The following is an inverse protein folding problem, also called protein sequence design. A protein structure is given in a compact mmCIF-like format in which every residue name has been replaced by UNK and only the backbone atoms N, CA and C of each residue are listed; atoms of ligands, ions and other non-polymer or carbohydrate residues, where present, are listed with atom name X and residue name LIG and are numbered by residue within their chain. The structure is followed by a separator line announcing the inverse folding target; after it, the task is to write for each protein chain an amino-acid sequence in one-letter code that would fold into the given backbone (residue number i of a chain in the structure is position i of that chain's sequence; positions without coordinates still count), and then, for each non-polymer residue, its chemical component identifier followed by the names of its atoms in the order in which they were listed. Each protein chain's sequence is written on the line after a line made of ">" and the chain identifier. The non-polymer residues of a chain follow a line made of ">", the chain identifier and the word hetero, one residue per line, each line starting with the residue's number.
data_IF_788775118803
#
_entry.id   IF_788775118803
#
_cell.length_a   1.000
_cell.length_b   1.000
_cell.length_c   1.000
_cell.angle_alpha   90.00
_cell.angle_beta   90.00
_cell.angle_gamma   90.00
#
_symmetry.space_group_name_H-M   'P 1'
#
loop_
_entity.id
_entity.type
_entity.pdbx_description
1 polymer ?
#
# COMPACT_ATOMS: atom_id res chain seq x y z
N UNK A 1 5.74 -2.26 26.03
CA UNK A 1 5.32 -1.15 24.82
C UNK A 1 4.39 -1.79 23.70
N UNK A 2 2.94 -0.96 23.68
CA UNK A 2 2.02 -1.60 22.83
C UNK A 2 2.76 -0.97 21.15
N UNK A 3 3.37 -2.25 20.18
CA UNK A 3 3.54 -1.98 18.95
C UNK A 3 2.67 -1.47 18.21
N UNK A 4 2.72 -0.25 17.72
CA UNK A 4 1.77 0.59 16.56
C UNK A 4 1.57 -0.35 15.48
N UNK A 5 0.10 -0.51 15.07
CA UNK A 5 0.05 -1.28 13.70
C UNK A 5 0.26 -0.10 12.64
N UNK A 6 0.49 -1.05 11.27
CA UNK A 6 0.33 0.07 9.65
C UNK A 6 -0.62 0.58 9.64
N UNK A 7 -1.81 0.31 10.04
CA UNK A 7 -3.09 1.03 10.17
C UNK A 7 -3.27 2.27 10.64
N UNK A 8 -2.72 2.57 12.00
CA UNK A 8 -2.45 3.59 13.04
C UNK A 8 -1.18 3.96 12.15
N UNK A 9 -0.41 3.81 11.91
CA UNK A 9 0.70 4.66 10.99
C UNK A 9 0.16 5.47 9.85
N UNK A 10 -0.79 5.45 9.46
CA UNK A 10 -1.09 5.57 7.95
C UNK A 10 -0.70 7.41 7.85
N UNK A 11 -2.00 8.00 8.90
CA UNK A 11 -1.58 9.38 9.30
C UNK A 11 -0.28 9.85 9.38
N UNK A 12 0.56 9.26 10.26
CA UNK A 12 1.94 9.20 10.31
C UNK A 12 2.63 9.34 9.07
N UNK A 13 2.32 8.66 8.28
CA UNK A 13 3.41 8.38 6.61
C UNK A 13 2.55 10.05 6.10
N UNK A 14 1.38 10.13 6.10
CA UNK A 14 0.47 10.80 5.03
C UNK A 14 1.26 12.59 5.28
N UNK A 15 1.13 12.74 7.15
CA UNK A 15 1.37 13.97 7.69
C UNK A 15 2.95 14.54 7.07
N UNK A 16 3.66 13.41 6.78
CA UNK A 16 5.64 13.45 6.36
C UNK A 16 5.55 13.54 5.35
N UNK A 17 4.36 13.47 4.37
CA UNK A 17 4.63 13.59 2.55
C UNK A 17 4.63 15.00 2.30
N UNK A 18 5.53 15.39 1.15
CA UNK A 18 5.82 16.73 0.89
C UNK A 18 4.40 16.63 -0.50
N UNK A 19 3.46 16.93 -0.34
CA UNK A 19 2.17 16.75 -1.39
C UNK A 19 0.85 16.26 -1.00
N UNK A 20 0.24 16.84 -1.56
CA UNK A 20 -1.18 16.50 -1.72
C UNK A 20 -2.01 14.93 -1.17
N UNK A 21 -2.62 14.93 -0.43
CA UNK A 21 -3.08 13.59 -0.43
C UNK A 21 -4.42 13.66 -0.33
N UNK A 22 -5.79 13.41 -0.59
CA UNK A 22 -6.77 13.89 -0.11
C UNK A 22 -7.56 12.81 0.59
N UNK A 23 -8.22 12.88 1.52
CA UNK A 23 -9.22 12.25 2.37
C UNK A 23 -9.64 10.88 1.86
N UNK A 24 -9.93 10.68 0.37
CA UNK A 24 -10.25 9.54 -0.52
C UNK A 24 -8.59 8.56 -0.23
N UNK A 25 -8.09 9.29 -0.22
CA UNK A 25 -6.51 8.43 -0.61
C UNK A 25 -6.17 7.95 0.71
N UNK A 26 -6.42 8.82 1.81
CA UNK A 26 -6.20 8.56 3.10
C UNK A 26 -7.15 7.38 3.89
N UNK A 27 -8.42 7.72 3.11
CA UNK A 27 -9.43 6.43 4.00
C UNK A 27 -9.06 5.05 3.47
N UNK A 28 -8.20 4.84 1.90
CA UNK A 28 -8.34 3.97 1.17
C UNK A 28 -6.99 3.37 1.39
N UNK A 29 -5.88 4.36 2.10
CA UNK A 29 -4.88 3.31 2.84
C UNK A 29 -4.75 2.80 3.70
N UNK A 30 -5.66 3.26 5.09
CA UNK A 30 -6.05 3.17 6.48
C UNK A 30 -6.75 1.58 5.97
N UNK A 31 -7.41 1.56 5.32
CA UNK A 31 -8.36 0.18 4.83
C UNK A 31 -7.59 -0.67 3.97
N UNK A 32 -6.70 -0.08 3.44
CA UNK A 32 -6.08 -1.37 2.80
C UNK A 32 -4.93 -2.11 3.86
N UNK A 33 -4.23 -1.04 4.32
CA UNK A 33 -3.20 -1.45 5.29
C UNK A 33 -4.09 -2.14 6.47
N UNK A 34 -4.85 -2.20 7.39
CA UNK A 34 -5.57 -2.94 8.07
C UNK A 34 -6.32 -4.07 7.68
N UNK A 35 -6.79 -4.15 6.02
CA UNK A 35 -7.03 -5.60 5.49
C UNK A 35 -5.58 -5.98 5.59
N UNK A 36 -4.59 -5.67 5.17
CA UNK A 36 -2.99 -6.40 4.53
C UNK A 36 -2.52 -7.15 6.39
N UNK A 37 -3.03 -6.40 7.56
CA UNK A 37 -2.46 -6.91 8.81
C UNK A 37 -3.20 -7.83 9.00
N UNK A 38 -4.34 -8.15 8.87
CA UNK A 38 -5.74 -9.14 9.25
C UNK A 38 -6.14 -10.37 8.55
N UNK A 39 -5.70 -9.85 6.77
CA UNK A 39 -5.99 -10.97 6.17
C UNK A 39 -4.99 -11.19 5.21
N UNK A 40 -4.01 -10.71 4.94
CA UNK A 40 -2.41 -10.92 3.80
C UNK A 40 -1.70 -11.60 4.54
N UNK A 41 -0.93 -12.46 4.17
CA UNK A 41 -0.02 -13.06 4.59
C UNK A 41 1.38 -12.42 4.94
N UNK A 42 1.18 -11.17 4.96
CA UNK A 42 2.51 -9.85 4.79
C UNK A 42 3.09 -9.74 5.94
N UNK A 43 4.16 -10.24 5.94
CA UNK A 43 5.64 -10.09 6.94
C UNK A 43 6.72 -9.14 6.87
N UNK A 44 5.70 -7.39 7.12
CA UNK A 44 6.69 -6.68 6.89
C UNK A 44 6.63 -5.90 8.55
N UNK A 45 7.16 -5.11 8.57
CA UNK A 45 7.24 -3.75 9.88
C UNK A 45 6.20 -3.10 9.53
N UNK A 46 4.93 -2.55 10.42
CA UNK A 46 4.17 -1.43 10.66
C UNK A 46 4.35 -0.73 9.58
N UNK A 47 5.64 -0.35 9.76
CA UNK A 47 5.72 1.50 8.51
C UNK A 47 5.47 0.78 7.39
N UNK A 48 6.36 -0.03 6.87
CA UNK A 48 6.61 -0.45 5.36
C UNK A 48 4.88 -0.97 5.09
N UNK A 49 4.19 -1.65 5.99
CA UNK A 49 2.84 -1.76 5.30
C UNK A 49 1.91 -0.38 5.63
N UNK A 50 2.17 0.41 6.35
CA UNK A 50 1.68 1.98 6.35
C UNK A 50 1.84 2.67 4.38
N UNK A 51 3.59 2.40 4.73
CA UNK A 51 3.95 3.31 3.44
C UNK A 51 3.76 3.08 2.23
N UNK A 52 3.71 1.53 2.17
CA UNK A 52 3.10 0.95 0.92
C UNK A 52 1.38 1.09 0.42
N UNK A 53 0.48 1.03 1.82
CA UNK A 53 -0.55 1.24 1.52
C UNK A 53 -1.12 3.02 0.75
N UNK A 54 -0.49 3.67 1.38
CA UNK A 54 -0.24 4.77 0.84
C UNK A 54 -0.12 4.72 -0.61
N UNK A 55 1.39 4.32 -0.79
CA UNK A 55 1.84 4.29 -2.67
C UNK A 55 0.26 3.62 -2.84
N UNK A 56 0.13 2.64 -2.77
CA UNK A 56 -0.85 1.69 -3.45
C UNK A 56 -2.25 2.35 -3.58
N UNK A 57 -2.77 3.13 -1.99
CA UNK A 57 -3.92 3.94 -2.50
C UNK A 57 -3.85 5.18 -3.33
N UNK A 58 -2.67 5.90 -3.62
CA UNK A 58 -2.21 6.97 -4.48
C UNK A 58 -2.82 6.48 -6.15
N UNK A 59 -1.86 5.35 -6.29
CA UNK A 59 -2.15 4.28 -7.35
C UNK A 59 -3.59 4.33 -7.87
N UNK A 60 -4.54 3.73 -7.37
CA UNK A 60 -5.59 3.77 -7.16
C UNK A 60 -6.90 4.95 -7.36
N UNK A 61 -6.30 5.79 -6.74
CA UNK A 61 -6.95 6.89 -7.23
C UNK A 61 -6.86 7.66 -7.62
N UNK A 62 -5.70 7.66 -8.69
CA UNK A 62 -4.67 8.19 -9.55
C UNK A 62 -4.31 9.50 -8.99
N UNK A 63 -3.91 9.36 -7.68
CA UNK A 63 -3.31 10.76 -6.67
C UNK A 63 -1.56 10.09 -6.68
N UNK A 64 -0.70 10.56 -8.00
CA UNK A 64 1.17 10.05 -8.09
C UNK A 64 1.59 10.30 -7.24
N UNK A 65 2.04 10.11 -6.04
CA UNK A 65 3.21 9.57 -5.24
C UNK A 65 4.25 9.12 -6.09
N UNK A 66 5.81 9.07 -6.32
CA UNK A 66 6.67 8.53 -6.33
C UNK A 66 6.79 7.78 -5.31
N UNK A 67 7.34 6.25 -5.67
CA UNK A 67 7.98 5.39 -4.42
C UNK A 67 9.06 6.33 -3.56
N UNK A 68 9.96 6.99 -4.49
CA UNK A 68 10.89 7.89 -2.91
C UNK A 68 10.53 8.71 -1.65
N UNK A 69 9.12 9.25 -2.82
CA UNK A 69 9.04 10.14 -1.51
C UNK A 69 8.16 9.66 -1.16
N UNK A 70 7.26 8.53 -0.74
CA UNK A 70 6.36 7.73 0.23
C UNK A 70 7.69 7.04 1.21
N UNK A 71 8.81 6.27 0.53
CA UNK A 71 9.76 5.83 1.07
C UNK A 71 10.44 6.77 1.78
N UNK A 72 10.79 7.98 1.54
CA UNK A 72 11.01 8.94 2.95
C UNK A 72 10.01 9.15 3.90
N UNK A 73 9.09 9.42 3.49
CA UNK A 73 7.87 10.39 4.53
C UNK A 73 7.89 8.72 5.53
N UNK A 74 7.68 7.43 5.06
CA UNK A 74 7.65 6.62 5.78
C UNK A 74 9.00 6.30 6.76
N UNK A 75 10.35 6.19 6.41
CA UNK A 75 11.30 6.24 6.85
C UNK A 75 11.92 4.39 6.99
N UNK A 76 11.37 4.28 5.43
CA UNK A 76 11.75 3.03 4.86
C UNK A 76 12.21 2.91 3.18
N UNK A 77 12.56 1.75 3.10
CA UNK A 77 13.38 1.57 1.62
C UNK A 77 12.47 1.37 0.41
N UNK A 78 12.79 2.24 -1.18
CA UNK A 78 11.85 1.88 -1.93
C UNK A 78 11.56 0.25 -1.90
N UNK A 79 12.63 -0.51 -2.28
CA UNK A 79 12.90 -1.66 -2.57
C UNK A 79 11.65 -2.31 -1.63
N UNK A 80 11.46 -1.51 -0.18
CA UNK A 80 10.58 -2.58 0.91
C UNK A 80 9.59 -2.12 0.43
N UNK A 81 8.60 -0.99 0.08
CA UNK A 81 7.46 -0.27 -0.40
C UNK A 81 7.40 -1.08 -1.41
N UNK A 82 7.77 -1.25 -2.56
CA UNK A 82 7.83 -2.06 -3.81
C UNK A 82 7.15 -3.33 -3.56
N UNK A 83 8.19 -4.35 -2.43
CA UNK A 83 7.78 -5.50 -2.66
C UNK A 83 6.10 -5.98 -1.89
N UNK A 84 6.29 -5.04 -1.12
CA UNK A 84 5.20 -5.07 -0.10
C UNK A 84 3.66 -4.37 -1.13
N UNK A 85 3.57 -3.17 -1.52
CA UNK A 85 2.82 -2.90 -2.33
C UNK A 85 2.07 -3.65 -3.39
N UNK A 86 3.15 -4.21 -3.83
CA UNK A 86 3.11 -5.72 -5.03
C UNK A 86 1.90 -6.49 -4.63
N UNK A 87 2.51 -7.22 -3.16
CA UNK A 87 2.22 -8.06 -2.76
C UNK A 87 0.99 -7.76 -1.92
N UNK A 88 0.63 -6.74 -1.36
CA UNK A 88 -0.63 -5.97 -1.44
C UNK A 88 -1.82 -6.14 -2.59
N UNK A 89 -1.19 -5.06 -3.45
CA UNK A 89 -2.08 -5.64 -4.60
C UNK A 89 -2.67 -6.69 -5.35
N UNK A 90 -1.93 -7.74 -5.13
CA UNK A 90 -1.96 -9.03 -5.49
C UNK A 90 -3.46 -9.74 -4.29
N UNK A 91 -3.24 -9.61 -3.32
CA UNK A 91 -4.41 -10.13 -2.41
C UNK A 91 -5.51 -9.13 -2.59
N UNK A 92 -5.49 -7.23 -2.62
CA UNK A 92 -6.69 -6.98 -3.35
C UNK A 92 -7.34 -6.84 -4.45
N UNK A 93 -6.29 -8.06 -5.17
CA UNK A 93 -7.15 -8.56 -6.72
C UNK A 93 -6.59 -7.58 -8.03
N UNK A 94 -5.49 -6.76 -7.61
CA UNK A 94 -4.99 -5.62 -8.99
C UNK A 94 -3.60 -6.35 -9.24
N UNK A 95 -3.25 -6.39 -10.33
CA UNK A 95 -2.02 -6.28 -11.17
C UNK A 95 -1.49 -5.09 -11.12
N UNK A 96 -0.34 -4.76 -10.85
CA UNK A 96 0.73 -3.83 -10.99
C UNK A 96 1.35 -3.84 -12.10
N UNK A 97 1.31 -2.97 -13.05
CA UNK A 97 2.10 -2.64 -14.03
C UNK A 97 3.22 -1.81 -14.23
N UNK A 98 4.54 -1.52 -13.73
CA UNK A 98 5.87 -0.71 -13.92
C UNK A 98 6.28 -0.47 -15.46
N UNK A 99 6.00 0.32 -15.86
CA UNK A 99 6.11 0.59 -17.52
C UNK A 99 6.27 2.26 -17.43
N UNK A 100 7.16 2.39 -17.56
CA UNK A 100 8.18 3.92 -17.69
C UNK A 100 7.62 4.59 -16.12
N UNK A 101 7.97 5.88 -16.04
CA UNK A 101 7.74 7.08 -15.13
C UNK A 101 6.55 6.66 -14.02
N UNK A 102 5.52 6.08 -14.06
CA UNK A 102 4.75 5.53 -13.53
C UNK A 102 3.86 4.31 -13.68
N UNK A 103 3.61 3.69 -12.05
CA UNK A 103 3.30 2.87 -12.40
C UNK A 103 1.38 2.62 -12.63
N UNK A 104 1.21 1.35 -13.36
CA UNK A 104 -0.49 1.12 -13.32
C UNK A 104 -0.85 0.14 -12.88
N UNK A 105 -1.90 0.46 -12.27
CA UNK A 105 -2.95 -0.54 -11.31
C UNK A 105 -4.19 -1.03 -11.51
N UNK A 106 -4.49 -1.84 -11.91
CA UNK A 106 -5.80 -2.87 -12.73
C UNK A 106 -6.09 -3.79 -12.06
N UNK A 107 -7.46 -3.49 -11.97
CA UNK A 107 -7.72 -4.49 -11.56
C UNK A 107 -8.07 -6.09 -12.12
N UNK A 108 -7.60 -7.37 -11.96
CA UNK A 108 -7.55 -8.08 -12.60
C UNK A 108 -8.57 -9.44 -12.18
N UNK A 109 -9.29 -10.42 -13.06
CA UNK A 109 -10.08 -11.14 -12.30
C UNK A 109 -9.81 -12.51 -12.36
N UNK A 110 -8.16 -12.73 -12.54
CA UNK A 110 -7.56 -13.87 -13.00
C UNK A 110 -7.06 -14.58 -11.23
N UNK A 111 -6.68 -12.81 -10.64
CA UNK A 111 -6.71 -12.95 -9.23
C UNK A 111 -7.12 -13.38 -8.32
N UNK A 112 -8.66 -12.96 -8.20
CA UNK A 112 -9.63 -13.00 -7.35
C UNK A 112 -9.76 -14.74 -7.09
N UNK A 113 -9.43 -15.36 -8.06
CA UNK A 113 -9.44 -16.63 -7.87
C UNK A 113 -8.88 -17.67 -7.11
N UNK A 114 -7.22 -16.73 -6.73
CA UNK A 114 -6.31 -16.93 -6.07
C UNK A 114 -6.24 -16.46 -4.94
N UNK A 115 -7.00 -15.33 -4.49
CA UNK A 115 -7.60 -14.93 -3.48
C UNK A 115 -7.88 -15.78 -2.17
N UNK A 116 -9.00 -16.34 -2.73
CA UNK A 116 -10.40 -17.02 -2.21
C UNK A 116 -9.63 -18.51 -1.56
N UNK A 117 -8.51 -18.72 -2.24
CA UNK A 117 -8.11 -20.00 -1.86
C UNK A 117 -7.00 -19.51 -0.46
N UNK A 118 -6.84 -18.46 0.04
CA UNK A 118 -5.79 -18.18 1.14
C UNK A 118 -6.90 -17.58 2.69
N UNK A 119 -8.10 -18.10 2.52
CA UNK A 119 -9.19 -17.39 3.21
C UNK A 119 -9.77 -18.65 3.80
N UNK A 120 -9.32 -19.95 3.24
CA UNK A 120 -9.86 -21.31 3.77
C UNK A 120 -9.57 -21.94 4.25
#
# INVERSE_FOLDING_TARGET
>A
MNRRLGHELVDDVVDELDGYVSNECRDKAFDLARRAELTHPINRSPKVVAASAVYLAGLLVNEKQTQEVVAEAGDVSEPSIRDCYNEMAIHEGYKTEDEGPYVRVGRDPSILGRVRGWLS
#
